data_IF_148847468595
#
_entry.id   IF_148847468595
#
_cell.length_a   1.000
_cell.length_b   1.000
_cell.length_c   1.000
_cell.angle_alpha   90.00
_cell.angle_beta   90.00
_cell.angle_gamma   90.00
#
_symmetry.space_group_name_H-M   'P 1'
#
loop_
_entity.id
_entity.type
_entity.pdbx_description
1 polymer ?
#
# COMPACT_ATOMS: atom_id res chain seq x y z
N UNK A 1 -2.77 -18.19 -22.78
CA UNK A 1 -2.42 -16.71 -21.68
C UNK A 1 -1.13 -17.48 -21.48
N UNK A 2 -0.39 -16.74 -21.34
CA UNK A 2 1.13 -16.75 -20.75
C UNK A 2 0.72 -17.22 -19.06
N UNK A 3 1.78 -17.13 -17.93
CA UNK A 3 1.24 -17.06 -16.93
C UNK A 3 2.48 -16.23 -16.25
N UNK A 4 2.10 -15.28 -15.62
CA UNK A 4 2.84 -14.21 -14.81
C UNK A 4 3.35 -14.95 -12.91
N UNK A 5 4.43 -14.28 -13.20
CA UNK A 5 5.52 -14.82 -11.69
C UNK A 5 6.11 -14.05 -11.01
N UNK A 6 6.01 -13.40 -9.92
CA UNK A 6 6.68 -12.94 -8.88
C UNK A 6 8.30 -13.62 -8.96
N UNK A 7 9.22 -12.90 -9.59
CA UNK A 7 10.59 -13.24 -9.08
C UNK A 7 11.53 -12.89 -7.99
N UNK A 8 10.95 -11.79 -7.79
CA UNK A 8 11.74 -10.80 -6.71
C UNK A 8 10.89 -9.95 -5.97
N UNK A 9 11.09 -9.68 -4.46
CA UNK A 9 10.18 -8.42 -3.75
C UNK A 9 11.34 -7.61 -3.28
N UNK A 10 11.21 -6.24 -2.77
CA UNK A 10 11.59 -5.54 -1.97
C UNK A 10 10.72 -4.25 -1.17
N UNK A 11 10.60 -3.97 -0.23
CA UNK A 11 10.30 -2.62 0.24
C UNK A 11 11.62 -2.12 0.97
N UNK A 12 11.43 -0.45 1.19
CA UNK A 12 11.98 -0.16 1.78
C UNK A 12 11.12 -0.58 3.35
N UNK A 13 11.72 0.13 4.75
CA UNK A 13 10.87 0.51 5.87
C UNK A 13 9.69 1.55 5.45
N UNK A 14 8.98 1.26 6.86
CA UNK A 14 7.90 2.23 6.31
C UNK A 14 8.06 3.21 7.31
N UNK A 15 8.14 4.51 6.52
CA UNK A 15 8.74 5.87 7.61
C UNK A 15 7.75 6.23 8.23
N UNK A 16 7.44 6.91 9.85
CA UNK A 16 6.25 7.59 10.38
C UNK A 16 6.24 9.10 9.38
N UNK A 17 5.21 9.53 9.39
CA UNK A 17 5.09 11.41 9.19
C UNK A 17 6.42 12.08 9.92
N UNK A 18 6.94 12.41 9.05
CA UNK A 18 7.91 13.38 9.41
C UNK A 18 8.89 12.85 10.49
N UNK A 19 8.74 11.27 10.09
CA UNK A 19 9.77 10.42 10.75
C UNK A 19 11.50 10.55 9.88
N UNK A 20 11.99 9.70 9.37
CA UNK A 20 13.30 8.83 8.86
C UNK A 20 13.34 9.37 7.45
N UNK A 21 12.18 8.72 6.92
CA UNK A 21 12.50 8.86 5.46
C UNK A 21 11.56 10.14 5.13
N UNK A 22 11.08 11.17 5.72
CA UNK A 22 10.82 12.67 5.50
C UNK A 22 11.55 13.27 4.54
N UNK A 23 12.75 13.15 4.44
CA UNK A 23 13.71 13.94 3.70
C UNK A 23 13.89 12.94 2.45
N UNK A 24 13.34 12.25 1.94
CA UNK A 24 13.28 11.44 0.96
C UNK A 24 11.90 11.61 0.09
N UNK A 25 12.91 12.09 -1.17
CA UNK A 25 11.36 12.60 -2.38
C UNK A 25 10.61 11.17 -2.58
N UNK A 26 9.36 10.95 -3.47
CA UNK A 26 8.94 9.46 -3.50
C UNK A 26 9.66 8.90 -4.68
N UNK A 27 10.06 9.55 -5.44
CA UNK A 27 11.47 9.14 -6.41
C UNK A 27 12.61 8.72 -6.34
N UNK A 28 13.07 9.16 -4.80
CA UNK A 28 14.12 8.35 -3.99
C UNK A 28 14.03 7.29 -3.37
N UNK A 29 12.26 7.21 -2.81
CA UNK A 29 12.15 6.01 -1.91
C UNK A 29 11.81 5.17 -3.36
N UNK A 30 11.25 5.51 -3.98
CA UNK A 30 10.98 4.50 -5.51
C UNK A 30 12.69 4.05 -6.40
N UNK A 31 13.70 4.92 -6.76
CA UNK A 31 14.46 4.41 -6.64
C UNK A 31 15.22 3.72 -6.32
N UNK A 32 15.31 3.38 -4.85
CA UNK A 32 15.94 2.57 -3.25
C UNK A 32 15.25 1.10 -3.70
N UNK A 33 14.00 1.04 -3.97
CA UNK A 33 13.16 -0.37 -4.18
C UNK A 33 13.73 -0.91 -5.54
N UNK A 34 13.99 0.06 -6.53
CA UNK A 34 14.15 -0.63 -7.89
C UNK A 34 15.57 -1.38 -7.74
N UNK A 35 16.21 -0.20 -7.22
CA UNK A 35 17.87 -0.84 -7.37
C UNK A 35 17.93 -2.35 -6.38
N UNK A 36 17.34 -2.26 -5.23
CA UNK A 36 17.29 -3.16 -4.80
C UNK A 36 16.67 -4.41 -5.24
N UNK A 37 15.57 -4.50 -5.91
CA UNK A 37 15.39 -5.33 -6.71
C UNK A 37 16.11 -6.10 -7.53
N UNK A 38 16.41 -5.32 -8.84
CA UNK A 38 17.71 -5.89 -9.99
C UNK A 38 18.54 -6.09 -8.89
N UNK A 39 18.97 -5.73 -8.18
CA UNK A 39 20.22 -6.25 -7.37
C UNK A 39 19.63 -7.71 -6.87
N UNK A 40 18.84 -8.14 -6.07
CA UNK A 40 18.39 -9.51 -5.42
C UNK A 40 18.14 -10.18 -6.47
N UNK A 41 17.50 -9.36 -7.59
CA UNK A 41 17.14 -10.65 -9.02
C UNK A 41 18.68 -10.77 -9.80
N UNK A 42 19.43 -10.13 -9.78
CA UNK A 42 20.71 -9.95 -10.25
C UNK A 42 20.47 -10.09 -11.59
N UNK A 43 20.22 -9.02 -12.10
CA UNK A 43 19.37 -8.61 -13.36
C UNK A 43 20.02 -7.46 -13.74
N UNK A 44 20.44 -6.39 -14.96
CA UNK A 44 20.40 -5.51 -15.41
C UNK A 44 19.42 -4.72 -15.63
N UNK A 45 19.49 -3.41 -15.39
CA UNK A 45 18.18 -2.08 -15.61
C UNK A 45 17.72 -2.88 -17.35
N UNK A 46 18.38 -2.78 -18.35
CA UNK A 46 17.95 -3.01 -19.91
C UNK A 46 17.45 -3.96 -19.44
N UNK A 47 17.55 -4.93 -18.95
CA UNK A 47 16.80 -6.04 -18.76
C UNK A 47 14.90 -5.91 -19.05
N UNK A 48 14.59 -5.00 -18.35
CA UNK A 48 13.04 -4.83 -18.19
C UNK A 48 12.74 -4.38 -19.78
N UNK A 49 11.03 -4.70 -19.77
CA UNK A 49 10.51 -4.05 -20.80
C UNK A 49 9.96 -2.95 -20.25
N UNK A 50 9.21 -2.85 -19.34
CA UNK A 50 8.64 -1.40 -18.86
C UNK A 50 8.72 -1.67 -17.52
N UNK A 51 8.53 -0.59 -16.36
CA UNK A 51 7.93 -0.23 -15.20
C UNK A 51 6.80 0.40 -14.79
N UNK A 52 5.94 0.38 -13.78
CA UNK A 52 4.79 0.87 -13.64
C UNK A 52 4.77 0.92 -12.18
N UNK A 53 4.51 2.26 -11.49
CA UNK A 53 4.21 2.00 -10.20
C UNK A 53 3.31 3.36 -9.55
N UNK A 54 2.36 3.16 -8.79
CA UNK A 54 1.39 3.50 -8.02
C UNK A 54 2.55 4.73 -7.76
N UNK A 55 1.35 6.09 -7.13
CA UNK A 55 1.77 7.46 -6.38
C UNK A 55 0.62 8.00 -6.89
N UNK A 56 0.21 8.39 -5.55
CA UNK A 56 -0.77 9.64 -5.41
C UNK A 56 -0.36 11.08 -5.25
N UNK A 57 0.23 11.34 -4.60
CA UNK A 57 0.38 13.02 -3.82
C UNK A 57 1.79 13.45 -4.49
N UNK A 58 1.78 13.55 -6.18
CA UNK A 58 2.35 13.98 -7.22
C UNK A 58 3.08 15.70 -7.19
N UNK A 59 2.25 16.40 -6.31
CA UNK A 59 2.02 17.67 -6.61
C UNK A 59 3.69 18.50 -6.22
N UNK A 60 4.46 19.48 -6.78
CA UNK A 60 5.53 19.73 -6.72
C UNK A 60 6.79 18.59 -6.74
N UNK A 61 6.98 17.57 -7.74
CA UNK A 61 7.66 16.12 -7.67
C UNK A 61 7.85 16.88 -8.87
N UNK A 62 7.33 17.20 -9.99
CA UNK A 62 7.95 16.91 -10.88
C UNK A 62 7.30 16.35 -12.31
N UNK A 63 7.48 16.06 -13.20
CA UNK A 63 7.18 15.11 -14.34
C UNK A 63 7.35 13.45 -13.73
N UNK A 64 6.13 12.33 -14.37
CA UNK A 64 6.56 11.17 -14.15
C UNK A 64 7.66 10.34 -13.20
N UNK A 65 7.26 10.83 -12.25
CA UNK A 65 7.92 10.38 -10.52
C UNK A 65 8.61 9.04 -10.90
N UNK A 66 7.89 7.91 -11.31
CA UNK A 66 8.63 6.80 -11.56
C UNK A 66 9.80 6.49 -12.46
N UNK A 67 9.61 7.36 -13.97
CA UNK A 67 10.97 7.89 -14.72
C UNK A 67 12.12 8.03 -13.96
N UNK A 68 11.83 9.34 -12.95
CA UNK A 68 12.78 9.68 -12.17
C UNK A 68 13.46 8.79 -11.81
N UNK A 69 12.51 7.69 -10.92
CA UNK A 69 13.16 7.34 -9.62
C UNK A 69 13.84 6.11 -10.82
N UNK A 70 13.54 5.19 -11.87
CA UNK A 70 14.00 4.81 -12.78
C UNK A 70 15.37 4.95 -13.03
N UNK A 71 15.80 6.28 -13.61
CA UNK A 71 16.74 7.26 -14.00
C UNK A 71 17.67 6.79 -12.41
N UNK A 72 17.16 7.41 -11.43
CA UNK A 72 18.02 7.27 -10.05
C UNK A 72 18.71 5.76 -9.94
N UNK A 73 17.63 4.83 -10.03
CA UNK A 73 18.36 3.39 -9.69
C UNK A 73 19.02 2.91 -10.83
N UNK A 74 19.46 3.33 -11.90
CA UNK A 74 20.27 3.12 -12.79
C UNK A 74 19.76 2.17 -13.84
N UNK A 75 18.34 2.39 -14.09
CA UNK A 75 18.00 1.81 -15.67
C UNK A 75 18.14 2.65 -16.75
N UNK A 76 18.32 2.06 -17.64
CA UNK A 76 18.78 3.25 -19.04
C UNK A 76 17.44 4.25 -19.07
N UNK A 77 17.15 5.06 -19.87
CA UNK A 77 16.36 6.28 -20.24
C UNK A 77 15.47 5.32 -21.84
N UNK A 78 16.31 4.29 -21.99
CA UNK A 78 15.64 3.41 -23.19
C UNK A 78 14.25 2.94 -22.86
N UNK A 79 14.36 2.44 -21.44
CA UNK A 79 13.45 1.96 -21.04
C UNK A 79 12.29 2.72 -20.42
N UNK A 80 11.15 2.23 -20.78
CA UNK A 80 9.78 3.59 -20.72
C UNK A 80 8.75 2.97 -19.33
N UNK A 81 8.34 3.52 -18.90
CA UNK A 81 7.15 3.19 -17.69
C UNK A 81 6.12 4.46 -17.62
N UNK A 82 5.39 4.18 -16.60
CA UNK A 82 4.12 5.46 -15.97
C UNK A 82 3.69 4.91 -14.43
N UNK A 83 2.79 6.14 -14.39
CA UNK A 83 2.36 6.20 -12.94
C UNK A 83 1.08 5.91 -13.01
N UNK A 84 0.78 5.32 -11.77
CA UNK A 84 -1.02 4.48 -11.45
C UNK A 84 -1.63 5.85 -10.34
N UNK A 85 -2.61 6.20 -10.73
CA UNK A 85 -3.20 6.57 -9.79
C UNK A 85 -4.77 5.88 -9.20
N UNK A 86 -4.88 5.34 -8.51
CA UNK A 86 -6.33 4.53 -7.80
C UNK A 86 -6.12 4.88 -6.21
N UNK A 87 -5.34 6.22 -5.84
CA UNK A 87 -5.75 6.22 -4.62
C UNK A 87 -4.75 5.22 -3.61
N UNK A 88 -5.83 4.74 -2.90
CA UNK A 88 -4.70 3.51 -1.74
C UNK A 88 -3.96 2.47 -2.56
N UNK A 89 -5.08 1.86 -3.90
CA UNK A 89 -4.97 0.81 -4.68
C UNK A 89 -4.00 0.78 -5.62
N UNK A 90 -3.30 2.07 -5.84
CA UNK A 90 -2.66 2.35 -6.73
C UNK A 90 -1.26 1.28 -7.24
N UNK A 91 -0.53 0.98 -5.70
CA UNK A 91 0.81 0.17 -5.92
C UNK A 91 -0.39 -1.34 -6.18
N UNK A 92 -1.05 -2.08 -5.60
CA UNK A 92 -1.76 -3.09 -6.00
C UNK A 92 -2.39 -2.93 -7.87
N UNK A 93 -2.69 -1.82 -8.30
CA UNK A 93 -3.52 -1.77 -9.67
C UNK A 93 -1.99 -1.89 -10.18
N UNK A 94 -0.87 -1.08 -10.22
CA UNK A 94 0.63 -1.46 -11.05
C UNK A 94 0.70 -3.17 -10.88
N UNK A 95 0.69 -3.91 -9.88
CA UNK A 95 0.95 -5.46 -10.39
C UNK A 95 0.12 -5.78 -11.44
N UNK A 96 -1.59 -5.57 -10.94
CA UNK A 96 -2.41 -6.16 -11.78
C UNK A 96 -1.68 -5.63 -13.46
N UNK A 97 -1.67 -4.59 -13.79
CA UNK A 97 -1.51 -3.78 -15.42
C UNK A 97 -0.37 -4.66 -15.50
N UNK A 98 0.93 -4.83 -14.65
CA UNK A 98 2.01 -6.07 -15.13
C UNK A 98 1.35 -6.86 -15.43
N UNK A 99 0.62 -7.68 -14.75
CA UNK A 99 0.27 -9.37 -14.51
C UNK A 99 -1.01 -9.13 -16.06
N UNK A 100 -1.50 -8.23 -16.33
CA UNK A 100 -2.21 -8.55 -17.74
C UNK A 100 -1.32 -8.23 -19.07
N UNK A 101 -0.22 -7.10 -18.60
CA UNK A 101 0.68 -7.48 -20.02
C UNK A 101 1.69 -8.38 -20.41
N UNK A 102 1.87 -9.39 -19.31
CA UNK A 102 2.52 -10.52 -19.53
C UNK A 102 1.74 -11.34 -19.95
N UNK A 103 0.53 -11.93 -19.19
CA UNK A 103 -0.26 -12.49 -19.90
C UNK A 103 -0.85 -12.33 -21.32
N UNK A 104 -0.57 -11.18 -21.28
CA UNK A 104 -1.15 -10.76 -23.38
C UNK A 104 -0.15 -10.68 -24.13
N UNK A 105 0.86 -10.99 -23.63
CA UNK A 105 2.33 -10.95 -24.72
C UNK A 105 2.69 -9.55 -24.96
N UNK A 106 2.73 -9.16 -24.22
CA UNK A 106 3.12 -7.72 -24.66
C UNK A 106 4.50 -7.65 -24.06
N UNK A 107 4.42 -8.17 -22.73
CA UNK A 107 5.65 -7.79 -22.24
C UNK A 107 6.24 -9.15 -21.64
N UNK A 108 7.85 -9.46 -21.59
CA UNK A 108 8.21 -10.47 -20.54
C UNK A 108 8.51 -10.62 -19.37
N UNK A 109 9.13 -9.16 -19.00
CA UNK A 109 9.79 -8.84 -17.82
C UNK A 109 8.95 -7.37 -17.21
N UNK A 110 8.50 -7.13 -16.22
CA UNK A 110 7.76 -5.78 -15.41
C UNK A 110 8.18 -6.16 -14.53
N UNK A 111 8.91 -4.42 -14.01
CA UNK A 111 8.91 -3.94 -13.01
C UNK A 111 7.89 -3.41 -12.20
N UNK A 112 7.04 -3.64 -11.26
CA UNK A 112 6.06 -3.30 -11.07
C UNK A 112 5.70 -2.94 -9.46
N UNK A 113 5.17 -1.81 -9.05
CA UNK A 113 4.90 -1.05 -7.10
C UNK A 113 4.42 -0.17 -7.35
N UNK A 114 4.76 0.50 -6.20
CA UNK A 114 4.35 2.23 -5.87
C UNK A 114 5.35 2.56 -4.90
N UNK A 115 5.39 3.82 -4.71
CA UNK A 115 6.16 4.68 -4.10
C UNK A 115 5.07 5.48 -3.44
N UNK A 116 5.48 6.58 -2.07
CA UNK A 116 4.60 7.60 -1.63
C UNK A 116 5.45 8.32 -0.46
N UNK A 117 5.79 9.91 -0.64
CA UNK A 117 6.21 10.56 0.24
C UNK A 117 4.89 11.16 1.09
N UNK A 118 4.52 11.26 2.08
CA UNK A 118 3.26 11.85 2.36
C UNK A 118 3.79 12.95 3.52
N UNK A 119 4.61 12.92 4.03
CA UNK A 119 5.57 13.74 4.92
C UNK A 119 6.10 15.32 4.00
N UNK A 120 6.68 14.45 2.41
CA UNK A 120 6.54 15.62 1.50
C UNK A 120 5.49 16.16 0.57
N UNK A 121 4.12 15.76 1.18
CA UNK A 121 2.96 16.56 0.46
C UNK A 121 3.46 17.97 0.54
N UNK A 122 2.92 18.70 -0.29
CA UNK A 122 2.68 20.66 -0.44
C UNK A 122 1.60 20.72 -0.11
N UNK A 123 1.58 22.30 -0.41
CA UNK A 123 0.53 23.04 -0.19
C UNK A 123 0.34 23.22 -1.26
N UNK A 124 -1.29 23.97 -1.45
CA UNK A 124 -1.47 24.43 -2.80
C UNK A 124 -2.08 25.94 -2.86
N UNK A 125 -2.25 26.83 -3.94
CA UNK A 125 -3.19 27.75 -4.18
C UNK A 125 -4.27 27.54 -5.31
N UNK A 126 -5.20 28.03 -5.63
CA UNK A 126 -6.11 27.60 -6.45
C UNK A 126 -5.74 28.35 -7.72
N UNK A 127 -6.50 27.82 -8.77
CA UNK A 127 -5.75 28.05 -10.31
C UNK A 127 -5.70 29.66 -10.04
N UNK A 128 -6.90 30.23 -9.16
CA UNK A 128 -7.16 31.99 -9.76
C UNK A 128 -5.71 32.82 -9.08
N UNK A 129 -4.77 31.98 -8.18
CA UNK A 129 -3.50 32.94 -8.27
C UNK A 129 -2.87 32.99 -9.65
N UNK A 130 -2.97 32.16 -10.56
CA UNK A 130 -2.52 32.71 -12.00
C UNK A 130 -3.07 33.97 -12.92
N UNK A 131 -4.41 34.25 -12.26
CA UNK A 131 -4.76 35.52 -12.91
C UNK A 131 -5.07 36.60 -11.29
N UNK A 132 -4.16 36.65 -10.76
CA UNK A 132 -4.12 37.86 -9.81
C UNK A 132 -5.30 38.23 -8.24
N UNK A 133 -5.82 36.80 -8.07
CA UNK A 133 -7.23 36.95 -7.55
C UNK A 133 -8.12 37.86 -7.58
N UNK A 134 -8.31 38.13 -9.11
CA UNK A 134 -9.34 39.06 -9.67
C UNK A 134 -10.49 38.68 -8.96
N UNK A 135 -11.53 39.49 -8.39
CA UNK A 135 -13.08 39.23 -7.89
C UNK A 135 -12.89 38.39 -6.76
N UNK A 136 -12.19 38.18 -5.58
CA UNK A 136 -12.61 37.49 -4.65
C UNK A 136 -13.85 37.85 -3.92
N UNK A 137 -14.62 38.59 -4.01
CA UNK A 137 -15.49 39.17 -3.47
C UNK A 137 -16.01 38.90 -2.02
N UNK A 138 -15.18 39.07 -1.76
CA UNK A 138 -15.26 38.74 0.17
C UNK A 138 -14.80 37.28 0.48
N UNK A 139 -14.49 36.26 -0.54
CA UNK A 139 -14.25 34.90 -0.17
C UNK A 139 -12.78 34.73 -0.14
N UNK A 140 -12.44 34.04 0.94
CA UNK A 140 -10.98 34.29 1.33
C UNK A 140 -10.54 33.19 0.51
N UNK A 141 -8.69 33.24 -0.17
CA UNK A 141 -8.25 32.55 -0.72
C UNK A 141 -7.89 31.52 0.27
N UNK A 142 -7.93 30.12 0.24
CA UNK A 142 -7.48 28.88 1.03
C UNK A 142 -6.39 28.08 0.67
N UNK A 143 -4.85 28.20 1.26
CA UNK A 143 -4.10 27.20 1.15
C UNK A 143 -4.40 25.88 1.58
N UNK A 144 -4.66 25.25 1.10
CA UNK A 144 -4.92 23.79 1.13
C UNK A 144 -3.56 22.49 1.08
N UNK A 145 -4.22 21.70 1.92
CA UNK A 145 -2.89 20.88 1.59
C UNK A 145 -3.42 19.75 1.14
N UNK A 146 -2.44 19.21 0.34
CA UNK A 146 -2.23 17.83 -0.80
C UNK A 146 -2.53 17.08 -0.47
N UNK A 147 -1.71 16.68 0.87
CA UNK A 147 -2.19 15.28 1.53
C UNK A 147 -3.81 15.34 1.97
N UNK A 148 -4.16 16.19 2.63
CA UNK A 148 -6.13 16.37 2.98
C UNK A 148 -6.81 16.05 2.17
N UNK A 149 -6.44 16.97 1.14
CA UNK A 149 -7.37 17.38 0.13
C UNK A 149 -7.71 16.24 -1.36
N UNK A 150 -6.31 16.25 -1.49
CA UNK A 150 -6.29 14.81 -2.38
C UNK A 150 -5.97 13.30 -2.69
N UNK A 151 -5.61 13.12 -0.89
CA UNK A 151 -5.69 11.95 -0.09
C UNK A 151 -6.70 11.38 0.31
N UNK A 152 -6.95 12.48 1.44
CA UNK A 152 -8.24 12.10 2.60
C UNK A 152 -9.27 12.56 2.37
N UNK A 153 -9.72 12.71 1.83
CA UNK A 153 -11.13 13.97 1.53
C UNK A 153 -11.64 13.06 0.47
N UNK A 154 -13.26 12.30 0.34
CA UNK A 154 -13.93 12.45 -0.82
C UNK A 154 -14.72 13.30 -1.69
N UNK A 155 -14.14 14.06 -2.38
CA UNK A 155 -14.72 15.22 -3.25
C UNK A 155 -16.19 14.88 -3.39
N UNK A 156 -16.92 14.05 -3.36
CA UNK A 156 -18.36 13.58 -3.58
C UNK A 156 -19.32 13.87 -2.99
N UNK A 157 -18.91 13.63 -1.26
CA UNK A 157 -19.41 13.76 0.23
C UNK A 157 -18.80 14.75 0.52
N UNK A 158 -18.00 15.45 -0.29
CA UNK A 158 -17.62 16.74 1.02
C UNK A 158 -16.75 16.63 2.19
N UNK A 159 -16.27 15.06 2.41
CA UNK A 159 -15.87 14.31 3.49
C UNK A 159 -14.74 14.00 3.95
N UNK A 160 -14.23 14.08 5.21
CA UNK A 160 -12.75 12.78 5.53
C UNK A 160 -13.24 11.39 5.62
N UNK A 161 -12.51 10.74 4.90
CA UNK A 161 -12.51 9.65 4.94
C UNK A 161 -12.33 8.84 6.43
N UNK A 162 -12.57 9.39 7.11
CA UNK A 162 -12.67 8.86 8.91
C UNK A 162 -13.57 9.18 9.25
N UNK A 163 -14.91 10.07 9.01
CA UNK A 163 -15.78 10.06 9.28
C UNK A 163 -17.22 9.70 8.29
N UNK A 164 -16.40 9.16 7.38
CA UNK A 164 -17.03 8.46 6.16
C UNK A 164 -17.02 6.81 6.85
N UNK A 165 -15.95 6.49 7.13
CA UNK A 165 -15.51 5.01 7.91
C UNK A 165 -16.41 5.32 9.82
N UNK A 166 -16.53 5.82 10.11
CA UNK A 166 -17.56 6.26 11.35
C UNK A 166 -19.04 5.87 11.31
N UNK A 167 -19.43 6.92 9.89
CA UNK A 167 -21.15 6.15 9.38
C UNK A 167 -20.81 5.33 8.95
N UNK A 168 -20.15 4.26 8.29
CA UNK A 168 -19.84 2.96 8.39
C UNK A 168 -19.83 1.87 9.19
N UNK A 169 -19.29 2.44 10.13
CA UNK A 169 -19.39 1.24 11.59
C UNK A 169 -20.12 1.33 12.38
N UNK A 170 -21.17 2.43 12.22
CA UNK A 170 -22.65 2.56 12.98
C UNK A 170 -23.22 2.12 12.10
N UNK A 171 -23.54 1.78 11.12
CA UNK A 171 -24.48 0.90 10.18
C UNK A 171 -24.27 -0.50 10.44
N UNK A 172 -23.41 -1.09 10.33
CA UNK A 172 -22.25 -1.97 10.79
C UNK A 172 -22.34 -2.58 12.08
N UNK A 173 -22.80 -1.79 13.22
CA UNK A 173 -22.88 -1.71 15.09
C UNK A 173 -21.62 -1.91 15.49
N UNK A 174 -19.81 -1.51 14.80
CA UNK A 174 -18.89 -2.21 15.13
C UNK A 174 -18.72 -0.81 16.52
N UNK A 175 -18.55 -1.78 17.47
CA UNK A 175 -18.06 -0.76 18.94
C UNK A 175 -16.48 0.04 18.93
N UNK A 176 -16.38 0.25 19.75
CA UNK A 176 -14.78 0.81 20.11
C UNK A 176 -13.95 -0.09 20.52
N UNK A 177 -14.29 -1.14 21.46
CA UNK A 177 -13.83 -2.21 21.94
C UNK A 177 -13.22 -3.15 20.63
N UNK A 178 -14.46 -3.41 19.83
CA UNK A 178 -13.43 -4.29 18.75
C UNK A 178 -12.71 -3.54 18.05
N UNK A 179 -13.46 -2.29 17.20
CA UNK A 179 -11.67 -1.58 16.67
C UNK A 179 -10.34 -1.33 17.65
N UNK A 180 -10.43 -1.06 18.72
CA UNK A 180 -9.09 -1.24 19.43
C UNK A 180 -8.58 -2.59 19.80
N UNK A 181 -9.40 -3.39 19.66
CA UNK A 181 -8.76 -4.72 19.95
C UNK A 181 -7.87 -5.33 18.65
N UNK A 182 -8.61 -4.54 17.23
CA UNK A 182 -7.47 -5.12 15.85
C UNK A 182 -6.95 -3.89 16.00
N UNK A 183 -6.35 -3.19 16.66
CA UNK A 183 -5.02 -1.97 16.22
C UNK A 183 -4.24 -2.27 17.58
N UNK A 184 -4.80 -3.11 18.67
CA UNK A 184 -3.59 -4.09 19.31
C UNK A 184 -2.79 -5.13 18.82
N UNK A 185 -3.86 -5.98 18.19
CA UNK A 185 -3.37 -7.08 17.33
C UNK A 185 -2.37 -6.50 16.55
N UNK A 186 -2.84 -5.59 15.80
CA UNK A 186 -1.82 -5.04 14.76
C UNK A 186 -0.77 -4.82 15.10
N UNK A 187 -0.16 -3.99 16.44
CA UNK A 187 0.81 -3.45 16.59
C UNK A 187 1.28 -4.88 17.54
N UNK A 188 0.75 -5.88 18.30
CA UNK A 188 1.52 -6.51 18.95
C UNK A 188 2.06 -8.06 18.09
N UNK A 189 1.40 -7.82 16.94
CA UNK A 189 2.26 -9.26 15.69
C UNK A 189 2.90 -8.33 14.79
N UNK A 190 2.90 -7.13 14.65
CA UNK A 190 4.44 -6.21 14.20
C UNK A 190 5.43 -6.41 15.19
N UNK A 191 5.46 -6.04 16.20
CA UNK A 191 6.27 -6.03 16.85
C UNK A 191 7.11 -7.46 17.68
N UNK A 192 5.82 -8.76 17.54
CA UNK A 192 6.64 -10.04 17.30
C UNK A 192 7.23 -10.19 16.02
N UNK A 193 6.95 -10.17 14.31
CA UNK A 193 7.33 -10.53 13.50
C UNK A 193 9.06 -9.63 13.72
N UNK A 194 8.65 -8.30 14.04
CA UNK A 194 10.22 -7.58 14.15
C UNK A 194 11.04 -8.38 14.84
N UNK A 195 10.90 -8.40 16.32
CA UNK A 195 11.91 -8.60 17.29
C UNK A 195 12.53 -10.79 16.45
N UNK A 196 11.75 -11.42 15.81
CA UNK A 196 11.83 -12.25 14.39
C UNK A 196 12.58 -11.89 13.91
N UNK A 197 13.09 -11.17 13.65
CA UNK A 197 13.50 -10.66 11.88
C UNK A 197 12.61 -10.63 10.57
N UNK A 198 11.59 -11.55 10.88
CA UNK A 198 10.64 -11.83 9.49
C UNK A 198 10.73 -10.75 8.72
N UNK A 199 10.56 -9.19 9.04
CA UNK A 199 10.81 -8.43 7.45
C UNK A 199 11.98 -7.76 7.34
N UNK A 200 13.43 -8.82 7.98
CA UNK A 200 14.46 -8.25 7.24
C UNK A 200 14.58 -8.88 5.53
N UNK A 201 14.17 -10.00 5.62
CA UNK A 201 13.85 -10.93 3.98
C UNK A 201 13.11 -9.69 3.06
N UNK A 202 12.13 -8.44 3.52
CA UNK A 202 11.59 -8.23 2.15
C UNK A 202 12.09 -6.43 2.45
N UNK A 203 12.57 -6.22 3.76
CA UNK A 203 13.19 -4.59 3.79
C UNK A 203 14.38 -4.55 3.36
N UNK A 204 14.81 -3.40 2.13
CA UNK A 204 15.72 -3.02 1.45
C UNK A 204 16.38 -1.49 2.72
N UNK A 205 17.62 -2.30 3.84
CA UNK A 205 17.31 -0.54 4.58
C UNK A 205 18.23 0.38 3.59
N UNK A 206 17.60 1.24 4.52
CA UNK A 206 17.74 3.01 3.98
C UNK A 206 18.66 3.67 4.85
N UNK A 207 19.89 4.18 3.96
CA UNK A 207 20.86 5.21 4.79
C UNK A 207 20.03 6.48 4.95
N UNK A 208 20.21 7.28 6.65
CA UNK A 208 19.56 8.22 6.91
C UNK A 208 20.29 9.08 7.05
N UNK A 209 20.40 10.37 6.47
CA UNK A 209 21.49 11.23 7.43
C UNK A 209 20.85 11.97 8.46
N UNK A 210 21.43 12.09 9.60
CA UNK A 210 20.80 12.31 10.47
C UNK A 210 21.99 13.88 11.24
N UNK A 211 21.87 14.75 12.54
CA UNK A 211 22.71 15.75 12.82
C UNK A 211 23.87 15.01 13.10
N UNK A 212 23.64 13.58 13.45
CA UNK A 212 25.00 13.03 14.50
C UNK A 212 25.09 11.76 13.47
N UNK A 213 25.22 12.27 12.33
CA UNK A 213 25.97 10.88 11.24
C UNK A 213 24.76 10.51 10.16
N UNK A 214 25.14 9.50 9.49
CA UNK A 214 24.28 8.72 8.85
C UNK A 214 24.38 7.59 9.76
N UNK A 215 22.66 6.75 9.78
CA UNK A 215 22.77 5.42 10.30
C UNK A 215 21.44 5.03 9.33
N UNK A 216 21.41 3.52 9.48
CA UNK A 216 20.77 2.95 8.92
C UNK A 216 19.44 2.69 9.42
N UNK A 217 18.40 2.96 8.73
CA UNK A 217 16.81 2.49 8.90
C UNK A 217 16.56 1.25 8.11
N UNK A 218 16.38 0.69 8.80
CA UNK A 218 16.31 -1.07 8.96
C UNK A 218 15.11 -1.83 9.70
N UNK A 219 14.11 -1.14 9.76
CA UNK A 219 12.61 -1.28 11.04
C UNK A 219 11.46 -0.29 10.30
N UNK A 220 10.68 -0.81 10.63
CA UNK A 220 9.13 -0.14 10.43
C UNK A 220 9.25 1.04 11.77
N UNK A 221 8.95 2.24 11.02
CA UNK A 221 8.77 3.59 12.35
C UNK A 221 7.55 3.21 13.16
N UNK A 222 6.65 2.99 12.64
CA UNK A 222 5.13 3.12 13.44
C UNK A 222 4.58 2.03 14.13
N UNK A 223 5.84 0.81 14.57
CA UNK A 223 5.09 -0.32 15.12
C UNK A 223 5.20 0.39 16.69
N UNK A 224 4.99 0.63 17.83
CA UNK A 224 4.39 0.31 18.95
C UNK A 224 3.93 -0.72 19.96
N UNK A 225 5.21 -1.32 20.22
CA UNK A 225 5.34 -2.23 21.30
C UNK A 225 4.84 -2.52 22.31
N UNK A 226 4.69 -1.04 23.22
CA UNK A 226 4.01 -0.89 24.11
C UNK A 226 2.58 -0.74 24.00
N UNK A 227 1.84 -1.03 22.97
CA UNK A 227 0.39 -0.74 22.75
C UNK A 227 -0.50 -1.56 23.41
N UNK A 228 -1.43 -1.42 24.62
CA UNK A 228 -2.36 -1.66 25.72
C UNK A 228 -3.47 -1.42 25.08
N UNK A 229 -4.50 -2.17 25.36
CA UNK A 229 -5.79 -1.86 25.14
C UNK A 229 -6.13 -1.12 26.28
N UNK A 230 -6.32 -0.98 27.28
CA UNK A 230 -6.04 0.22 28.51
C UNK A 230 -5.33 1.71 28.01
N UNK A 231 -4.12 1.55 27.07
CA UNK A 231 -3.91 2.62 26.35
C UNK A 231 -4.62 2.89 25.57
N UNK A 232 -5.33 2.36 24.50
CA UNK A 232 -6.07 2.63 23.61
C UNK A 232 -7.26 3.32 23.43
N UNK A 233 -8.24 2.84 25.30
CA UNK A 233 -9.33 2.96 25.46
C UNK A 233 -9.27 4.67 26.14
N UNK A 234 -8.11 5.43 26.15
CA UNK A 234 -7.52 6.28 26.53
C UNK A 234 -8.27 7.56 25.16
N UNK A 235 -7.63 6.90 24.24
CA UNK A 235 -7.46 7.97 23.12
C UNK A 235 -8.91 8.53 22.74
N UNK A 236 -9.16 10.11 22.49
CA UNK A 236 -9.94 10.49 22.10
C UNK A 236 -10.66 10.05 20.74
N UNK A 237 -11.74 10.43 20.59
CA UNK A 237 -12.24 10.14 18.75
C UNK A 237 -11.66 10.96 17.79
N UNK A 238 -11.10 10.81 16.63
CA UNK A 238 -10.39 11.61 15.92
C UNK A 238 -11.15 12.46 15.05
N UNK A 239 -12.15 11.60 14.27
CA UNK A 239 -12.74 12.00 12.77
C UNK A 239 -14.38 12.93 13.85
N UNK A 240 -15.08 12.30 14.36
CA UNK A 240 -16.30 12.71 15.25
C UNK A 240 -16.32 13.05 16.49
N UNK A 241 -17.18 14.05 16.89
CA UNK A 241 -17.19 14.13 18.57
C UNK A 241 -17.41 12.70 19.53
N UNK A 242 -17.96 12.16 18.90
CA UNK A 242 -18.90 10.48 19.79
C UNK A 242 -18.83 9.75 18.70
N UNK A 243 -17.27 9.68 17.68
CA UNK A 243 -16.88 8.57 17.40
C UNK A 243 -15.97 7.27 18.03
N UNK A 244 -15.87 6.15 17.12
CA UNK A 244 -14.71 5.45 17.97
C UNK A 244 -13.71 5.39 17.43
N UNK A 245 -13.73 6.00 16.50
CA UNK A 245 -12.34 6.01 15.32
C UNK A 245 -11.22 7.10 15.97
N UNK A 246 -10.11 6.88 16.28
CA UNK A 246 -8.80 7.39 17.43
C UNK A 246 -7.61 7.37 16.44
N UNK A 247 -7.00 8.11 16.65
CA UNK A 247 -5.24 7.99 16.05
C UNK A 247 -4.51 6.56 16.39
N UNK A 248 -5.22 5.52 17.36
CA UNK A 248 -4.63 4.36 17.68
C UNK A 248 -5.45 3.31 16.64
N UNK A 249 -6.26 3.63 16.12
CA UNK A 249 -7.18 2.43 15.53
C UNK A 249 -7.41 3.03 13.97
N UNK A 250 -6.54 3.74 13.49
CA UNK A 250 -6.81 4.57 12.19
C UNK A 250 -5.24 4.15 11.51
N UNK A 251 -5.15 3.85 10.14
CA UNK A 251 -3.65 3.67 9.54
C UNK A 251 -2.79 5.14 10.19
N UNK A 252 -1.46 4.58 9.98
CA UNK A 252 -0.64 6.28 10.07
C UNK A 252 0.05 6.72 9.02
N UNK A 253 -0.34 8.11 8.58
CA UNK A 253 0.55 8.43 7.39
C UNK A 253 1.59 8.36 7.29
N UNK A 254 2.18 7.87 6.19
CA UNK A 254 3.67 7.42 6.40
C UNK A 254 4.55 7.44 5.09
N UNK A 255 5.61 7.35 4.63
CA UNK A 255 6.41 7.61 4.03
C UNK A 255 6.84 6.01 3.53
N UNK A 256 7.06 5.67 2.25
CA UNK A 256 7.75 4.17 2.18
C UNK A 256 7.77 3.81 0.44
N UNK A 257 8.17 3.04 -0.17
CA UNK A 257 7.91 2.25 -1.52
C UNK A 257 8.48 0.84 -1.68
N UNK A 258 7.30 0.21 -2.34
CA UNK A 258 7.62 -1.49 -2.55
C UNK A 258 7.25 -1.89 -4.07
N UNK A 259 8.00 -2.62 -4.33
CA UNK A 259 8.09 -3.49 -5.64
C UNK A 259 8.65 -4.77 -5.31
N UNK A 260 7.59 -5.08 -6.94
CA UNK A 260 8.35 -6.91 -7.53
C UNK A 260 8.24 -6.86 -8.86
N UNK A 261 9.04 -7.43 -8.91
CA UNK A 261 9.42 -7.90 -10.54
C UNK A 261 9.00 -9.42 -10.91
N UNK A 262 8.15 -8.85 -12.12
CA UNK A 262 7.34 -9.73 -12.32
C UNK A 262 7.37 -10.04 -14.45
N UNK A 263 7.31 -11.71 -14.15
CA UNK A 263 8.29 -12.25 -15.44
C UNK A 263 7.44 -13.48 -15.76
N UNK A 264 7.28 -13.85 -17.11
CA UNK A 264 6.90 -15.15 -17.77
C UNK A 264 7.76 -15.71 -17.91
N UNK A 265 7.63 -16.91 -18.28
CA UNK A 265 8.66 -18.83 -18.31
C UNK A 265 9.66 -17.86 -19.24
N UNK A 266 9.87 -16.94 -20.96
CA UNK A 266 10.41 -16.69 -21.49
C UNK A 266 11.78 -15.82 -20.85
N UNK A 267 11.46 -14.88 -19.66
CA UNK A 267 12.08 -14.09 -18.97
C UNK A 267 12.56 -14.94 -18.13
N UNK A 268 11.75 -16.11 -16.86
CA UNK A 268 12.59 -16.66 -16.29
C UNK A 268 13.93 -17.57 -16.75
N UNK A 269 13.63 -17.96 -18.16
CA UNK A 269 14.48 -19.00 -18.66
C UNK A 269 15.76 -17.98 -18.97
N UNK A 270 15.65 -16.88 -19.75
CA UNK A 270 16.72 -15.96 -20.65
C UNK A 270 17.26 -15.53 -19.28
N UNK A 271 17.11 -15.14 -18.16
CA UNK A 271 17.82 -13.96 -16.43
C UNK A 271 18.37 -15.21 -15.60
N UNK A 272 18.00 -16.78 -16.01
CA UNK A 272 18.48 -17.39 -14.55
C UNK A 272 17.15 -17.62 -13.44
N UNK A 273 15.63 -16.64 -13.51
CA UNK A 273 15.08 -16.31 -12.62
C UNK A 273 14.38 -16.98 -11.77
N UNK A 274 14.41 -17.38 -10.07
CA UNK A 274 13.32 -18.16 -9.57
C UNK A 274 12.29 -17.75 -9.18
N UNK A 275 10.78 -18.33 -9.98
CA UNK A 275 9.78 -17.68 -9.10
C UNK A 275 9.54 -18.17 -8.06
N UNK A 276 9.30 -17.13 -7.18
CA UNK A 276 8.63 -17.02 -5.61
C UNK A 276 7.25 -17.37 -5.83
N UNK A 277 6.52 -16.98 -6.70
CA UNK A 277 5.23 -17.12 -6.69
C UNK A 277 4.50 -17.21 -8.18
N UNK A 278 3.12 -17.93 -8.09
CA UNK A 278 2.33 -17.53 -9.79
C UNK A 278 1.50 -16.43 -8.88
N UNK A 279 1.26 -15.56 -9.98
CA UNK A 279 -0.13 -14.42 -9.72
C UNK A 279 -1.19 -15.10 -10.62
N UNK A 280 -2.58 -15.68 -9.57
CA UNK A 280 -3.62 -16.22 -10.23
C UNK A 280 -4.06 -15.32 -11.14
N UNK A 281 -4.83 -14.17 -10.35
CA UNK A 281 -5.28 -12.91 -11.07
C UNK A 281 -5.93 -12.17 -9.93
N UNK A 282 -6.25 -10.94 -10.37
CA UNK A 282 -6.59 -9.84 -9.55
C UNK A 282 -8.18 -9.60 -10.00
N UNK A 283 -8.58 -8.69 -9.21
CA UNK A 283 -10.34 -7.88 -9.49
C UNK A 283 -10.06 -6.52 -8.55
N UNK A 284 -11.26 -5.97 -9.35
CA UNK A 284 -12.07 -4.75 -8.70
C UNK A 284 -13.32 -4.49 -8.38
N UNK A 285 -13.76 -3.95 -7.83
CA UNK A 285 -14.93 -3.32 -7.52
C UNK A 285 -15.21 -2.10 -6.60
N UNK A 286 -16.39 -1.35 -6.74
CA UNK A 286 -16.62 -0.07 -6.42
C UNK A 286 -18.26 -0.28 -5.67
N UNK A 287 -18.27 0.35 -4.56
CA UNK A 287 -19.75 0.88 -4.38
C UNK A 287 -19.61 2.26 -3.80
N UNK A 288 -20.85 2.52 -3.02
CA UNK A 288 -20.56 4.34 -2.85
C UNK A 288 -19.66 5.21 -2.58
N UNK A 289 -19.10 6.06 -2.82
CA UNK A 289 -18.06 6.41 -2.40
C UNK A 289 -17.42 7.02 -0.67
N UNK A 290 -18.63 7.03 -0.22
CA UNK A 290 -18.56 6.76 1.17
C UNK A 290 -18.05 5.59 1.52
N UNK A 291 -18.69 4.34 1.34
CA UNK A 291 -18.77 3.16 1.65
C UNK A 291 -17.02 2.49 1.29
N UNK A 292 -16.39 2.98 0.89
CA UNK A 292 -15.02 2.84 0.26
C UNK A 292 -14.47 2.03 1.29
N UNK A 293 -14.58 1.63 3.08
CA UNK A 293 -14.03 0.48 3.60
C UNK A 293 -14.60 -0.67 3.15
N UNK A 294 -15.40 -1.00 2.37
CA UNK A 294 -16.27 -2.41 2.57
C UNK A 294 -16.05 -2.73 1.06
N UNK A 295 -15.34 -1.89 0.11
CA UNK A 295 -15.19 -2.01 -1.36
C UNK A 295 -14.05 -3.14 -1.65
N UNK A 296 -13.20 -3.99 -0.21
CA UNK A 296 -12.75 -5.15 -0.35
C UNK A 296 -13.73 -6.05 -0.99
N UNK A 297 -14.93 -6.72 -0.17
CA UNK A 297 -15.16 -7.30 -0.11
C UNK A 297 -16.18 -7.60 -1.38
N UNK A 298 -16.61 -6.79 -1.67
CA UNK A 298 -17.41 -7.09 -3.79
C UNK A 298 -16.07 -7.84 -4.53
N UNK A 299 -14.79 -6.88 -4.76
CA UNK A 299 -13.18 -6.79 -5.08
C UNK A 299 -13.09 -8.48 -4.56
N UNK A 300 -13.31 -9.14 -3.70
CA UNK A 300 -12.81 -10.22 -3.01
C UNK A 300 -13.53 -11.56 -3.42
N UNK A 301 -15.04 -11.42 -3.50
CA UNK A 301 -16.35 -12.38 -3.71
C UNK A 301 -15.87 -12.55 -5.18
N UNK A 302 -15.46 -11.25 -5.91
CA UNK A 302 -15.37 -11.54 -7.70
C UNK A 302 -14.10 -11.98 -8.16
N UNK A 303 -13.09 -11.86 -7.60
CA UNK A 303 -11.98 -12.38 -7.47
C UNK A 303 -12.13 -14.40 -7.31
N UNK A 304 -12.56 -14.89 -6.74
CA UNK A 304 -12.99 -16.18 -6.02
C UNK A 304 -13.70 -16.51 -6.59
N UNK A 305 -15.01 -15.96 -7.36
CA UNK A 305 -15.93 -16.43 -8.41
C UNK A 305 -14.97 -16.82 -9.34
N UNK A 306 -14.47 -15.71 -10.05
CA UNK A 306 -13.63 -15.52 -11.28
C UNK A 306 -12.69 -17.17 -11.36
N UNK A 307 -11.98 -17.01 -10.66
CA UNK A 307 -11.03 -18.49 -10.42
C UNK A 307 -11.38 -20.25 -9.67
N UNK A 308 -12.73 -19.58 -9.77
CA UNK A 308 -13.41 -21.00 -8.85
C UNK A 308 -12.49 -21.54 -7.70
N UNK A 309 -12.39 -20.68 -6.69
CA UNK A 309 -11.67 -20.07 -5.42
C UNK A 309 -13.08 -20.03 -4.18
N UNK A 310 -12.82 -20.46 -3.04
CA UNK A 310 -13.99 -19.91 -1.72
C UNK A 310 -12.65 -19.06 -1.07
N UNK A 311 -13.21 -18.14 -0.33
CA UNK A 311 -12.01 -17.30 0.57
C UNK A 311 -11.55 -18.31 1.93
N UNK A 312 -12.08 -19.54 2.05
CA UNK A 312 -11.61 -20.16 2.85
C UNK A 312 -10.30 -21.19 2.67
N UNK A 313 -10.33 -21.18 0.94
CA UNK A 313 -9.23 -21.75 0.62
C UNK A 313 -7.74 -21.05 0.20
N UNK A 314 -8.10 -19.71 0.84
CA UNK A 314 -6.84 -18.89 0.89
C UNK A 314 -6.13 -19.35 2.60
N UNK A 315 -4.75 -19.78 2.55
CA UNK A 315 -3.96 -19.76 3.52
C UNK A 315 -3.57 -18.72 5.05
N UNK A 316 -3.18 -17.76 4.00
CA UNK A 316 -3.13 -16.25 4.40
C UNK A 316 -3.96 -14.90 3.67
N UNK A 317 -4.22 -14.15 4.17
CA UNK A 317 -5.21 -12.88 3.87
C UNK A 317 -4.20 -11.46 4.24
N UNK A 318 -3.75 -10.92 3.79
CA UNK A 318 -3.32 -9.49 3.73
C UNK A 318 -4.68 -8.54 3.46
N UNK A 319 -4.53 -8.10 4.73
CA UNK A 319 -6.04 -6.54 4.13
C UNK A 319 -5.96 -5.47 4.72
N UNK A 320 -5.43 -4.17 3.96
CA UNK A 320 -4.94 -3.23 4.39
C UNK A 320 -6.27 -2.59 5.74
N UNK A 321 -5.08 -1.78 6.59
CA UNK A 321 -6.26 -1.60 7.75
C UNK A 321 -5.75 -0.30 7.56
N UNK A 322 -6.28 0.41 6.72
CA UNK A 322 -6.94 2.12 6.28
C UNK A 322 -7.75 2.60 7.68
N UNK A 323 -8.40 1.21 8.46
CA UNK A 323 -9.03 1.68 9.40
C UNK A 323 -9.03 0.33 10.42
N UNK A 324 -9.06 0.03 11.52
CA UNK A 324 -9.88 -1.25 11.85
C UNK A 324 -10.94 -2.04 11.29
N UNK A 325 -12.14 -1.10 11.06
CA UNK A 325 -13.07 -1.77 10.53
C UNK A 325 -12.79 -2.31 9.15
N UNK A 326 -12.01 -2.04 8.55
CA UNK A 326 -11.19 -2.91 7.43
C UNK A 326 -11.34 -4.20 7.45
N UNK A 327 -10.57 -4.42 9.27
CA UNK A 327 -10.17 -6.25 9.16
C UNK A 327 -12.04 -7.08 9.59
N UNK A 328 -12.65 -6.14 10.67
CA UNK A 328 -14.12 -6.51 11.01
C UNK A 328 -14.71 -7.08 9.93
N UNK A 329 -14.86 -5.86 9.05
CA UNK A 329 -15.18 -6.60 7.71
C UNK A 329 -15.09 -7.63 7.09
N UNK A 330 -13.57 -7.73 6.82
CA UNK A 330 -13.40 -8.97 6.12
C UNK A 330 -13.68 -10.14 7.17
N UNK A 331 -13.09 -10.30 8.14
CA UNK A 331 -14.59 -11.55 9.28
C UNK A 331 -15.48 -11.71 9.22
N UNK A 332 -17.01 -10.41 9.11
CA UNK A 332 -18.16 -10.78 9.40
C UNK A 332 -18.79 -11.03 7.91
N UNK A 333 -18.00 -10.46 6.86
CA UNK A 333 -18.83 -10.64 5.54
C UNK A 333 -17.92 -12.01 4.70
N UNK A 334 -16.84 -11.74 4.87
CA UNK A 334 -16.07 -12.58 4.06
C UNK A 334 -15.92 -14.16 4.74
N UNK A 335 -15.92 -13.95 6.48
CA UNK A 335 -15.57 -15.14 7.15
C UNK A 335 -14.07 -15.17 7.34
N UNK A 336 -12.95 -14.61 7.04
CA UNK A 336 -11.62 -14.93 6.97
C UNK A 336 -11.19 -15.01 8.22
N UNK A 337 -11.08 -15.94 9.33
CA UNK A 337 -10.45 -16.27 10.51
C UNK A 337 -9.25 -15.14 10.81
N UNK A 338 -9.34 -14.97 11.54
CA UNK A 338 -8.39 -13.58 12.87
C UNK A 338 -7.25 -14.00 12.54
N UNK A 339 -6.77 -15.52 12.41
CA UNK A 339 -5.02 -16.29 12.99
C UNK A 339 -5.02 -16.42 11.58
N UNK A 340 -5.48 -16.22 10.44
CA UNK A 340 -5.10 -15.83 8.85
C UNK A 340 -5.01 -14.32 8.15
N UNK A 341 -5.76 -13.42 9.00
CA UNK A 341 -5.88 -12.62 8.65
C UNK A 341 -4.77 -11.64 9.05
N UNK A 342 -3.73 -10.20 8.18
CA UNK A 342 -2.84 -9.66 8.79
C UNK A 342 -2.16 -10.28 10.34
N UNK A 343 -1.31 -11.40 9.68
CA UNK A 343 -0.65 -12.02 10.94
C UNK A 343 0.76 -11.67 11.20
N UNK A 344 1.32 -10.69 10.74
CA UNK A 344 2.06 -9.55 10.97
C UNK A 344 2.20 -8.03 11.06
N UNK A 345 0.71 -7.94 10.96
CA UNK A 345 0.15 -6.56 11.44
C UNK A 345 -0.07 -5.95 9.62
N UNK A 346 -1.20 -4.86 9.64
CA UNK A 346 -0.82 -4.11 8.66
C UNK A 346 -1.07 -2.49 8.76
N UNK A 347 -1.73 -1.45 8.00
CA UNK A 347 -1.69 -0.46 8.02
C UNK A 347 -1.63 0.32 9.06
N UNK A 348 -2.31 0.00 10.47
CA UNK A 348 -2.49 0.05 11.95
C UNK A 348 -0.66 0.91 12.17
N UNK A 349 -0.44 -0.35 12.82
CA UNK A 349 0.92 -1.02 12.43
C UNK A 349 2.15 -0.64 11.76
N UNK A 350 2.19 -1.28 10.90
CA UNK A 350 3.45 -0.58 9.59
C UNK A 350 2.89 0.58 9.05
N UNK A 351 1.82 0.97 8.61
CA UNK A 351 1.88 2.85 7.75
C UNK A 351 1.71 1.95 6.74
N UNK A 352 0.77 3.16 6.08
CA UNK A 352 0.22 3.53 4.73
C UNK A 352 0.46 4.13 4.31
N UNK A 353 1.20 4.32 3.73
CA UNK A 353 1.80 5.48 2.39
C UNK A 353 1.18 4.81 0.71
N UNK A 354 0.09 5.55 0.73
CA UNK A 354 -0.99 5.40 -0.06
C UNK A 354 -0.41 5.06 -1.23
N UNK A 355 -0.03 5.73 -2.32
CA UNK A 355 0.39 4.67 -3.42
C UNK A 355 1.47 3.74 -3.14
N UNK A 356 1.95 3.17 -2.09
CA UNK A 356 2.90 2.08 -2.15
C UNK A 356 2.25 0.82 -1.73
N UNK A 357 0.81 0.81 -0.79
CA UNK A 357 0.45 0.15 0.26
C UNK A 357 -0.14 -1.30 -0.78
N UNK A 358 -0.80 -0.99 -1.70
CA UNK A 358 -1.44 -2.34 -2.66
C UNK A 358 0.50 -2.98 -2.74
N UNK A 359 0.86 -2.57 -2.94
CA UNK A 359 2.26 -3.46 -3.82
C UNK A 359 2.86 -3.79 -2.37
N UNK A 360 2.65 -3.04 -1.18
CA UNK A 360 3.53 -3.35 0.00
C UNK A 360 2.61 -4.95 0.77
N UNK A 361 1.66 -5.03 0.59
CA UNK A 361 0.80 -6.12 0.96
C UNK A 361 0.85 -7.30 0.43
N UNK A 362 1.01 -7.26 -1.10
CA UNK A 362 1.71 -8.77 -2.07
C UNK A 362 3.61 -9.28 -1.47
N UNK A 363 4.14 -8.25 -1.44
CA UNK A 363 5.41 -8.52 -0.51
C UNK A 363 4.92 -9.16 1.33
N UNK A 364 4.70 -8.78 1.59
CA UNK A 364 4.08 -9.16 2.93
C UNK A 364 3.18 -10.67 3.06
N UNK A 365 2.41 -10.39 2.53
CA UNK A 365 1.75 -11.82 2.02
C UNK A 365 2.74 -13.20 1.63
N UNK A 366 3.65 -12.94 0.68
CA UNK A 366 4.31 -13.81 0.38
C UNK A 366 5.42 -13.98 1.56
N UNK A 367 5.86 -13.17 2.09
CA UNK A 367 6.68 -13.42 3.51
C UNK A 367 5.96 -13.88 3.94
N UNK A 368 4.72 -13.91 4.80
CA UNK A 368 4.33 -14.98 5.41
C UNK A 368 4.12 -16.35 4.66
N UNK A 369 3.44 -16.56 3.42
CA UNK A 369 3.43 -17.74 3.12
C UNK A 369 4.52 -18.48 3.13
N UNK A 370 5.63 -17.98 2.84
CA UNK A 370 6.60 -18.40 3.08
C UNK A 370 7.56 -18.95 4.37
N UNK A 371 6.77 -18.01 5.37
CA UNK A 371 7.24 -18.48 7.09
C UNK A 371 6.34 -19.44 7.22
N UNK A 372 5.50 -19.74 7.02
CA UNK A 372 3.88 -20.51 7.70
C UNK A 372 3.74 -21.70 6.40
N UNK A 373 4.59 -21.89 5.53
CA UNK A 373 4.46 -22.99 4.60
C UNK A 373 3.18 -22.97 3.83
N UNK A 374 2.24 -21.38 3.58
CA UNK A 374 1.14 -21.69 2.99
C UNK A 374 1.12 -21.95 1.73
N UNK A 375 0.83 -21.68 0.78
CA UNK A 375 0.73 -21.88 -0.41
C UNK A 375 -0.32 -20.88 -1.02
N UNK A 376 -1.80 -20.73 -0.66
CA UNK A 376 -2.43 -19.85 -1.35
C UNK A 376 -2.80 -18.80 -0.34
N UNK A 377 -2.47 -17.70 -1.18
CA UNK A 377 -2.81 -16.14 -0.33
C UNK A 377 -3.51 -15.07 -1.23
N UNK A 378 -4.23 -14.53 -0.44
CA UNK A 378 -4.83 -13.14 -0.67
C UNK A 378 -4.48 -11.84 -0.27
N UNK A 379 -4.24 -10.81 -1.20
CA UNK A 379 -3.82 -9.18 -0.77
C UNK A 379 -5.67 -8.45 -1.57
N UNK A 380 -5.87 -7.93 -0.60
CA UNK A 380 -6.80 -7.09 -0.57
C UNK A 380 -7.02 -5.45 0.06
N UNK A 381 -7.44 -4.59 -0.24
CA UNK A 381 -7.58 -3.54 0.33
C UNK A 381 -8.49 -2.52 -0.55
N UNK A 382 -8.89 -1.30 0.44
CA UNK A 382 -9.89 -0.16 -0.10
C UNK A 382 -9.01 0.94 -0.61
N UNK A 383 -9.90 1.70 -1.53
CA UNK A 383 -9.43 3.08 -1.77
C UNK A 383 -10.38 4.20 -1.79
N UNK A 384 -10.23 5.76 -1.76
CA UNK A 384 -10.98 6.21 -1.57
C UNK A 384 -12.16 6.45 -2.91
N UNK A 385 -13.26 6.89 -2.46
CA UNK A 385 -14.11 7.10 -3.87
C UNK A 385 -14.95 5.47 -3.96
N UNK A 386 -15.27 4.81 -2.94
CA UNK A 386 -15.86 3.96 -2.99
C UNK A 386 -15.30 2.33 -3.47
N UNK A 387 -13.74 2.08 -3.64
CA UNK A 387 -13.05 1.28 -4.51
C UNK A 387 -12.55 0.45 -3.77
N UNK A 388 -12.47 -1.11 -4.05
CA UNK A 388 -11.45 -1.84 -3.68
C UNK A 388 -11.15 -2.86 -4.67
N UNK A 389 -9.68 -3.45 -4.00
CA UNK A 389 -9.33 -3.95 -5.47
C UNK A 389 -8.37 -5.67 -4.08
N UNK A 390 -8.48 -6.73 -5.04
CA UNK A 390 -7.76 -7.59 -4.29
C UNK A 390 -6.89 -8.61 -5.49
N UNK A 391 -5.75 -9.51 -4.96
CA UNK A 391 -4.88 -10.07 -5.89
C UNK A 391 -4.89 -11.35 -5.38
N UNK A 392 -4.73 -12.55 -5.89
CA UNK A 392 -4.50 -13.90 -5.08
C UNK A 392 -2.97 -14.52 -5.77
N UNK A 393 -2.30 -14.95 -5.54
CA UNK A 393 -0.80 -15.46 -5.79
C UNK A 393 -0.93 -16.99 -5.16
N UNK A 394 -0.15 -18.00 -5.47
CA UNK A 394 -0.18 -19.03 -5.63
C UNK A 394 1.56 -19.59 -5.14
N UNK A 395 2.22 -19.57 -3.76
CA UNK A 395 3.71 -19.88 -3.38
C UNK A 395 4.28 -20.95 -4.68
N UNK A 396 5.20 -20.93 -4.65
CA UNK A 396 5.54 -22.21 -5.65
C UNK A 396 7.08 -22.36 -4.40
#
# INVERSE_FOLDING_TARGET
>A
MQEAYIVSTARTPIGRFGGGLKEFSPSDLGAHVMKAILQRANIPGDALDMYIFGNVLRAGHGQLIPRQAAVKAGIPQTIDGYAVDMVCSSGMMSVMNATMMIKSGEADLVLAGGMESMSQAGFFLSHRARWGYKFLLGKPEQLKDVLEYDGLTDPIEDEGMGSETERLAAEYGITREEVDEVAYYSHKRAAEATAQGIFKTEIAPVEVKTRKGTTLLDEDEGIRPDTTPESLAKLRPAFTSDGILTAGNASQISDGAAALLIANDAAIKRYDLTPIARIIGGSWAAVDSWRFAEAPIPAVRKLAAKHKLDVADFDLVENNEAFAVNTILMNRELGVPTEKLNIYGSGISLGHPIGCTGARLIVTLLTGLQNEQGKLGLASLCHGMGGGTAVAVERL
#
